data_IF_789865817952
#
_entry.id   IF_789865817952
#
_cell.length_a   1.000
_cell.length_b   1.000
_cell.length_c   1.000
_cell.angle_alpha   90.00
_cell.angle_beta   90.00
_cell.angle_gamma   90.00
#
_symmetry.space_group_name_H-M   'P 1'
#
loop_
_entity.id
_entity.type
_entity.pdbx_description
1 polymer ?
#
# COMPACT_ATOMS: atom_id res chain seq x y z
N UNK A 1 17.83 -16.27 54.88
CA UNK A 1 15.98 -16.37 54.46
C UNK A 1 16.01 -17.60 53.90
N UNK A 2 15.11 -18.53 54.08
CA UNK A 2 14.53 -19.76 53.89
C UNK A 2 14.40 -20.16 52.36
N UNK A 3 15.32 -20.95 51.36
CA UNK A 3 15.64 -20.93 50.10
C UNK A 3 14.18 -20.99 49.07
N UNK A 4 13.10 -21.81 50.24
CA UNK A 4 11.88 -21.94 49.41
C UNK A 4 11.12 -20.80 49.51
N UNK A 5 11.29 -19.59 49.60
CA UNK A 5 10.71 -18.20 49.66
C UNK A 5 11.88 -17.81 48.26
N UNK A 6 12.68 -17.90 48.17
CA UNK A 6 13.44 -17.30 47.10
C UNK A 6 12.60 -18.35 45.18
N UNK A 7 12.95 -19.94 45.55
CA UNK A 7 12.30 -20.39 44.20
C UNK A 7 10.64 -20.10 44.02
N UNK A 8 10.30 -19.92 44.88
CA UNK A 8 8.62 -19.47 44.96
C UNK A 8 8.65 -18.07 44.38
N UNK A 9 9.18 -16.88 44.98
CA UNK A 9 9.45 -15.71 44.10
C UNK A 9 9.58 -15.64 42.95
N UNK A 10 11.02 -16.37 42.61
CA UNK A 10 11.26 -16.92 40.92
C UNK A 10 10.08 -17.23 40.28
N UNK A 11 9.55 -18.48 40.40
CA UNK A 11 8.17 -19.29 39.99
C UNK A 11 7.49 -17.98 39.81
N UNK A 12 6.93 -17.21 40.60
CA UNK A 12 6.06 -16.58 40.81
C UNK A 12 6.19 -15.26 39.04
N UNK A 13 7.69 -14.84 39.09
CA UNK A 13 8.32 -13.96 38.29
C UNK A 13 7.75 -14.49 36.69
N UNK A 14 8.73 -15.77 36.66
CA UNK A 14 8.30 -16.72 35.27
C UNK A 14 6.89 -16.80 34.70
N UNK A 15 5.86 -17.01 35.90
CA UNK A 15 4.68 -17.17 35.42
C UNK A 15 3.98 -15.41 35.25
N UNK A 16 4.06 -14.89 35.51
CA UNK A 16 4.10 -13.64 35.61
C UNK A 16 4.45 -12.99 34.03
N UNK A 17 5.95 -13.15 33.64
CA UNK A 17 6.41 -12.80 32.50
C UNK A 17 5.66 -13.76 31.31
N UNK A 18 5.45 -14.72 30.94
CA UNK A 18 4.70 -15.64 30.67
C UNK A 18 3.41 -15.50 30.33
N UNK A 19 2.85 -14.67 31.16
CA UNK A 19 0.84 -14.23 31.15
C UNK A 19 1.47 -13.33 30.14
N UNK A 20 2.17 -12.14 30.46
CA UNK A 20 2.43 -10.58 29.91
C UNK A 20 2.87 -10.73 28.18
N UNK A 21 3.74 -12.08 27.90
CA UNK A 21 4.18 -12.24 26.84
C UNK A 21 3.04 -13.23 25.87
N UNK A 22 2.03 -14.33 26.38
CA UNK A 22 1.27 -14.57 25.96
C UNK A 22 0.31 -13.46 25.59
N UNK A 23 -0.16 -12.98 26.66
CA UNK A 23 -1.40 -11.60 26.45
C UNK A 23 -0.95 -10.53 25.56
N UNK A 24 0.51 -10.10 25.27
CA UNK A 24 1.20 -9.24 24.38
C UNK A 24 0.90 -10.03 23.13
N UNK A 25 1.12 -11.02 23.03
CA UNK A 25 1.20 -11.87 21.62
C UNK A 25 -0.04 -12.19 20.63
N UNK A 26 -1.02 -12.22 21.64
CA UNK A 26 -1.87 -11.72 21.06
C UNK A 26 -3.24 -11.02 20.86
N UNK A 27 -2.95 -9.78 21.83
CA UNK A 27 -2.91 -8.65 21.51
C UNK A 27 -2.45 -7.99 20.35
N UNK A 28 -0.98 -8.34 20.22
CA UNK A 28 -0.20 -8.14 18.91
C UNK A 28 -1.06 -8.47 17.60
N UNK A 29 -1.14 -9.78 17.72
CA UNK A 29 -1.98 -10.85 16.49
C UNK A 29 -3.10 -10.47 16.41
N UNK A 30 -3.99 -10.19 17.04
CA UNK A 30 -5.09 -9.18 16.72
C UNK A 30 -5.20 -7.77 16.42
N UNK A 31 -4.83 -7.05 16.76
CA UNK A 31 -4.33 -5.30 16.31
C UNK A 31 -3.41 -5.84 14.59
N UNK A 32 -2.66 -6.54 14.68
CA UNK A 32 -1.99 -6.88 13.69
C UNK A 32 -2.82 -7.40 12.00
N UNK A 33 -4.16 -6.49 11.97
CA UNK A 33 -5.30 -7.11 10.48
C UNK A 33 -4.87 -5.83 9.62
N UNK A 34 -3.43 -5.81 8.89
CA UNK A 34 -2.93 -5.28 8.21
C UNK A 34 -3.56 -5.98 7.26
N UNK A 35 -4.88 -5.94 6.64
CA UNK A 35 -5.86 -6.63 6.53
C UNK A 35 -5.96 -6.31 4.48
N UNK A 36 -4.54 -7.46 4.05
CA UNK A 36 -4.16 -8.29 2.78
C UNK A 36 -3.57 -9.07 3.49
N UNK A 37 -3.95 -10.25 2.95
CA UNK A 37 -3.10 -11.67 2.80
C UNK A 37 -2.57 -11.05 1.48
N UNK A 38 -1.07 -11.01 1.67
CA UNK A 38 0.15 -10.82 1.10
C UNK A 38 -0.03 -11.22 -0.08
N UNK A 39 -0.63 -11.14 -1.33
CA UNK A 39 -0.27 -12.15 -2.34
C UNK A 39 0.90 -11.83 -2.64
N UNK A 40 0.99 -13.77 -3.08
CA UNK A 40 2.65 -13.86 -3.31
C UNK A 40 3.17 -12.52 -4.06
N UNK A 41 4.25 -12.05 -3.64
CA UNK A 41 4.72 -10.79 -4.51
C UNK A 41 5.78 -11.61 -5.43
N UNK A 42 4.43 -11.97 -6.50
CA UNK A 42 4.86 -12.26 -7.53
C UNK A 42 5.90 -11.05 -8.68
N UNK A 43 6.60 -10.99 -9.24
CA UNK A 43 7.17 -9.83 -10.71
C UNK A 43 5.92 -9.02 -10.98
N UNK A 44 6.07 -7.72 -10.47
CA UNK A 44 5.16 -7.09 -11.13
C UNK A 44 4.82 -7.06 -12.73
N UNK A 45 3.16 -7.30 -13.22
CA UNK A 45 3.27 -7.61 -14.45
C UNK A 45 3.23 -6.50 -15.39
N UNK A 46 2.83 -5.35 -14.64
CA UNK A 46 3.21 -4.17 -15.15
C UNK A 46 4.61 -3.38 -15.36
N UNK A 47 5.49 -3.72 -15.17
CA UNK A 47 6.94 -3.33 -14.92
C UNK A 47 7.55 -3.32 -16.19
N UNK A 48 7.13 -4.23 -16.90
CA UNK A 48 7.55 -4.14 -18.64
C UNK A 48 6.95 -3.17 -19.02
N UNK A 49 5.90 -2.05 -18.44
CA UNK A 49 5.69 -1.04 -19.09
C UNK A 49 6.98 0.02 -18.82
N UNK A 50 8.16 -0.12 -17.99
CA UNK A 50 8.50 0.82 -16.79
C UNK A 50 10.12 1.50 -18.00
N UNK A 51 10.71 2.41 -18.19
CA UNK A 51 11.76 2.51 -18.76
C UNK A 51 13.28 1.73 -17.89
N UNK A 52 13.39 1.43 -18.62
CA UNK A 52 14.98 1.09 -18.29
C UNK A 52 16.20 1.89 -17.40
N UNK A 53 15.61 3.60 -18.00
CA UNK A 53 16.51 4.41 -17.15
C UNK A 53 15.76 5.68 -15.96
N UNK A 54 14.00 5.14 -15.71
CA UNK A 54 13.71 5.01 -14.44
C UNK A 54 14.59 5.29 -13.52
N UNK A 55 14.69 6.36 -13.24
CA UNK A 55 15.18 6.69 -11.46
C UNK A 55 14.62 5.55 -10.31
N UNK A 56 13.65 6.00 -10.32
CA UNK A 56 13.04 5.02 -9.47
C UNK A 56 11.21 4.43 -9.84
N UNK A 57 11.47 2.89 -9.29
CA UNK A 57 9.92 2.32 -9.77
C UNK A 57 9.60 1.84 -8.24
N UNK A 58 8.59 2.16 -8.01
CA UNK A 58 7.29 1.03 -6.88
C UNK A 58 6.44 0.28 -7.30
N UNK A 59 5.95 -0.74 -6.83
CA UNK A 59 4.98 -1.50 -7.30
C UNK A 59 4.50 -1.76 -6.38
N UNK A 60 2.72 -1.97 -6.28
CA UNK A 60 1.88 -1.65 -5.07
C UNK A 60 0.88 -2.89 -5.44
N UNK A 61 0.26 -4.26 -4.87
CA UNK A 61 0.08 -4.60 -4.56
C UNK A 61 -1.02 -5.01 -4.08
N UNK A 62 -2.31 -4.09 -4.55
CA UNK A 62 -3.62 -3.95 -4.17
C UNK A 62 -4.32 -2.92 -4.95
N UNK A 63 -5.72 -3.10 -5.05
CA UNK A 63 -6.93 -2.12 -5.15
C UNK A 63 -6.08 -0.70 -5.64
N UNK A 64 -6.06 0.17 -6.50
CA UNK A 64 -6.09 1.49 -6.22
C UNK A 64 -6.52 2.14 -5.31
N UNK A 65 -8.01 1.91 -5.27
CA UNK A 65 -8.82 2.55 -4.20
C UNK A 65 -8.75 1.78 -2.60
N UNK A 66 -7.62 1.33 -2.30
CA UNK A 66 -7.35 0.72 -1.10
C UNK A 66 -5.88 2.28 -0.56
N UNK A 67 -5.25 2.66 -1.68
CA UNK A 67 -4.09 3.51 -1.17
C UNK A 67 -4.90 4.55 -0.12
N UNK A 68 -6.04 5.38 -0.76
CA UNK A 68 -7.05 5.99 0.23
C UNK A 68 -7.22 5.37 1.24
N UNK A 69 -7.81 4.24 1.32
CA UNK A 69 -8.50 3.51 2.55
C UNK A 69 -7.04 3.35 3.35
N UNK A 70 -6.11 3.19 3.08
CA UNK A 70 -4.66 3.36 4.16
C UNK A 70 -4.28 4.31 4.79
N UNK A 71 -4.41 5.52 3.87
CA UNK A 71 -4.46 7.03 3.88
C UNK A 71 -5.32 7.34 5.35
N UNK A 72 -6.67 6.83 5.21
CA UNK A 72 -7.80 6.66 6.01
C UNK A 72 -7.55 6.67 7.23
N UNK A 73 -6.71 5.33 7.41
CA UNK A 73 -6.40 4.22 8.94
C UNK A 73 -5.64 5.75 9.81
N UNK A 74 -4.56 6.36 9.10
CA UNK A 74 -4.09 7.53 9.90
C UNK A 74 -4.40 8.50 9.85
N UNK A 75 -5.74 8.94 9.40
CA UNK A 75 -6.12 10.26 9.31
C UNK A 75 -7.51 10.24 10.16
N UNK A 76 -7.34 11.41 10.91
CA UNK A 76 -8.59 11.22 12.44
C UNK A 76 -10.10 11.48 11.55
N UNK A 77 -10.99 10.86 12.60
CA UNK A 77 -12.24 10.63 11.96
C UNK A 77 -12.95 11.59 10.95
N UNK A 78 -12.22 12.90 12.12
CA UNK A 78 -12.92 14.56 11.99
C UNK A 78 -12.53 14.76 10.50
N UNK A 79 -10.94 14.69 9.85
CA UNK A 79 -10.20 14.59 8.54
C UNK A 79 -11.22 14.15 7.61
N UNK A 80 -11.36 13.16 7.90
CA UNK A 80 -11.65 11.23 6.32
C UNK A 80 -12.28 12.07 5.44
N UNK A 81 -13.40 12.35 5.72
CA UNK A 81 -14.08 12.81 4.40
C UNK A 81 -13.44 14.14 3.65
N UNK A 82 -12.43 15.06 4.39
CA UNK A 82 -12.12 16.08 3.48
C UNK A 82 -10.80 15.03 3.18
N UNK A 83 -10.21 14.39 3.41
CA UNK A 83 -8.99 13.66 2.44
C UNK A 83 -10.07 12.74 1.45
N UNK A 84 -10.98 12.53 1.87
CA UNK A 84 -11.33 11.71 0.80
C UNK A 84 -12.05 12.50 -0.89
N UNK A 85 -12.32 13.54 -0.17
CA UNK A 85 -12.71 14.60 -0.94
C UNK A 85 -11.24 15.48 -2.19
N UNK A 86 -10.68 15.55 -0.92
CA UNK A 86 -9.23 16.02 -1.87
C UNK A 86 -8.67 15.21 -2.90
N UNK A 87 -8.67 13.91 -2.41
CA UNK A 87 -8.16 12.57 -3.31
C UNK A 87 -9.04 12.80 -4.85
N UNK A 88 -10.15 12.43 -4.30
CA UNK A 88 -11.33 12.60 -5.64
C UNK A 88 -10.93 13.71 -6.20
N UNK A 89 -10.96 15.10 -6.22
CA UNK A 89 -10.81 16.38 -6.68
C UNK A 89 -9.23 16.16 -7.27
N UNK A 90 -8.21 15.47 -6.64
CA UNK A 90 -6.82 15.41 -6.87
C UNK A 90 -6.97 14.33 -8.45
N UNK A 91 -7.68 13.33 -8.38
CA UNK A 91 -7.87 12.42 -9.79
C UNK A 91 -8.63 12.43 -10.86
N UNK A 92 -9.81 13.64 -10.09
CA UNK A 92 -10.34 14.60 -11.38
C UNK A 92 -9.62 15.38 -12.43
N UNK A 93 -8.89 16.01 -11.28
CA UNK A 93 -7.69 17.20 -11.63
C UNK A 93 -6.83 16.54 -13.23
N UNK A 94 -6.40 15.28 -12.84
CA UNK A 94 -5.55 14.35 -13.04
C UNK A 94 -5.86 14.13 -14.80
N UNK A 95 -7.14 13.79 -14.38
CA UNK A 95 -7.71 13.11 -15.97
C UNK A 95 -8.41 14.36 -16.32
N UNK A 96 -8.47 15.56 -16.24
CA UNK A 96 -9.32 16.51 -16.60
C UNK A 96 -9.23 16.45 -18.11
N UNK A 97 -7.95 16.57 -18.59
CA UNK A 97 -7.44 17.12 -20.17
C UNK A 97 -7.76 15.63 -20.58
N UNK A 98 -8.34 14.78 -20.35
CA UNK A 98 -8.11 12.85 -21.09
C UNK A 98 -9.68 12.73 -21.19
N UNK A 99 -11.09 13.26 -21.14
CA UNK A 99 -12.22 13.56 -21.04
C UNK A 99 -12.73 12.19 -20.05
N UNK A 100 -11.84 11.46 -19.56
CA UNK A 100 -11.50 10.33 -18.28
C UNK A 100 -12.39 10.49 -17.10
N UNK A 101 -12.90 9.64 -16.96
CA UNK A 101 -13.74 9.41 -15.68
C UNK A 101 -12.92 8.54 -15.05
N UNK A 102 -12.52 8.19 -13.54
CA UNK A 102 -11.90 7.06 -13.03
C UNK A 102 -12.82 6.37 -12.87
N UNK A 103 -13.85 6.67 -12.02
CA UNK A 103 -15.02 5.35 -11.47
C UNK A 103 -15.79 5.07 -12.28
N UNK A 104 -15.61 5.55 -13.48
CA UNK A 104 -16.29 5.10 -15.16
C UNK A 104 -15.69 4.58 -16.38
N UNK A 105 -14.30 4.90 -16.37
CA UNK A 105 -13.64 4.50 -17.46
C UNK A 105 -12.36 3.71 -16.90
N UNK A 106 -11.82 3.73 -15.55
CA UNK A 106 -10.69 2.81 -14.96
C UNK A 106 -10.64 2.13 -13.88
N UNK A 107 -11.91 2.48 -12.79
CA UNK A 107 -12.31 1.85 -11.88
C UNK A 107 -12.58 0.64 -11.95
N UNK A 108 -13.77 0.05 -13.19
CA UNK A 108 -13.92 -1.34 -13.79
C UNK A 108 -13.27 -2.26 -13.89
N UNK A 109 -12.14 -1.91 -13.97
CA UNK A 109 -10.97 -3.08 -15.01
C UNK A 109 -9.72 -2.99 -14.51
N UNK A 110 -9.35 -1.61 -13.58
CA UNK A 110 -8.47 -1.46 -12.82
C UNK A 110 -8.56 -2.97 -11.81
N UNK A 111 -7.23 -3.54 -11.88
CA UNK A 111 -6.79 -5.04 -11.34
C UNK A 111 -5.90 -4.39 -10.07
N UNK A 112 -5.40 -5.38 -9.33
CA UNK A 112 -4.63 -5.58 -7.75
C UNK A 112 -3.20 -5.21 -8.02
N UNK A 113 -3.08 -4.54 -8.96
CA UNK A 113 -1.53 -4.08 -9.18
C UNK A 113 -1.68 -2.90 -9.78
N UNK A 114 -0.32 -2.28 -9.54
CA UNK A 114 -0.44 -1.10 -9.73
C UNK A 114 1.10 -0.41 -9.84
N UNK A 115 1.89 -0.17 -10.43
CA UNK A 115 3.48 0.17 -11.03
C UNK A 115 3.28 2.15 -10.95
N UNK A 116 4.40 2.71 -10.11
CA UNK A 116 4.71 4.19 -10.93
C UNK A 116 5.89 3.88 -10.45
N UNK A 117 6.08 4.78 -11.49
CA UNK A 117 7.65 5.16 -12.36
C UNK A 117 7.93 6.61 -13.03
N UNK A 118 8.83 7.33 -12.02
CA UNK A 118 9.92 8.50 -12.03
C UNK A 118 10.60 8.19 -13.56
N UNK A 119 9.86 8.48 -14.45
CA UNK A 119 10.53 7.74 -16.08
C UNK A 119 12.43 9.05 -16.39
N UNK A 120 12.16 10.17 -15.85
CA UNK A 120 13.60 11.12 -16.14
C UNK A 120 12.97 12.05 -15.07
N UNK A 121 14.41 12.24 -14.79
CA UNK A 121 14.56 13.73 -14.06
C UNK A 121 14.15 14.71 -14.51
N UNK A 122 14.22 15.24 -15.42
CA UNK A 122 14.26 16.41 -16.54
C UNK A 122 13.45 16.32 -17.64
N UNK A 123 12.40 16.28 -18.14
CA UNK A 123 11.92 15.57 -19.21
C UNK A 123 12.04 16.39 -20.15
N UNK A 124 11.90 17.55 -20.47
CA UNK A 124 12.26 18.86 -21.30
C UNK A 124 13.77 19.16 -21.30
N UNK A 125 14.63 18.47 -20.43
CA UNK A 125 15.58 18.41 -20.29
C UNK A 125 16.43 20.02 -20.47
N UNK A 126 15.88 21.31 -19.92
CA UNK A 126 15.73 22.48 -20.02
C UNK A 126 16.54 22.81 -18.21
N UNK A 127 17.63 22.98 -18.78
CA UNK A 127 18.54 23.08 -16.88
C UNK A 127 18.37 24.91 -16.55
N UNK A 128 17.25 25.46 -17.45
CA UNK A 128 17.11 26.60 -17.07
C UNK A 128 15.77 26.77 -16.23
N UNK A 129 15.23 25.83 -16.44
CA UNK A 129 13.20 26.31 -15.83
C UNK A 129 13.56 25.24 -14.52
N UNK A 130 14.71 24.51 -14.38
CA UNK A 130 15.00 23.81 -13.24
C UNK A 130 14.45 22.15 -12.97
N UNK A 131 14.07 20.84 -12.85
CA UNK A 131 13.67 19.73 -13.43
C UNK A 131 12.83 18.99 -12.99
N UNK A 132 11.70 18.85 -14.18
CA UNK A 132 11.09 18.60 -14.63
C UNK A 132 10.56 17.33 -14.55
N UNK A 133 10.30 16.69 -13.78
CA UNK A 133 10.59 14.62 -13.54
C UNK A 133 9.33 14.32 -14.31
N UNK A 134 9.52 12.98 -15.05
CA UNK A 134 8.36 12.68 -16.03
C UNK A 134 7.83 11.52 -14.92
N UNK A 135 6.30 11.01 -14.87
CA UNK A 135 6.02 10.60 -14.12
C UNK A 135 4.95 9.22 -14.90
N UNK A 136 4.91 8.19 -15.14
CA UNK A 136 4.44 7.09 -15.57
C UNK A 136 3.71 6.09 -14.52
N UNK A 137 2.80 5.91 -14.62
CA UNK A 137 1.56 5.04 -13.78
C UNK A 137 1.11 4.13 -14.58
N UNK A 138 1.61 2.40 -14.08
CA UNK A 138 0.77 1.68 -15.37
C UNK A 138 -0.19 0.53 -14.03
N UNK A 139 -1.39 0.52 -14.32
CA UNK A 139 -2.40 -0.71 -13.60
C UNK A 139 -2.71 -1.79 -14.28
N UNK A 140 -2.41 -2.50 -13.72
CA UNK A 140 -2.97 -3.86 -14.25
C UNK A 140 -4.89 -3.83 -14.70
N UNK A 141 -4.79 -5.03 -15.39
CA UNK A 141 -6.13 -5.03 -15.72
C UNK A 141 -6.40 -6.15 -14.66
N UNK A 142 -7.94 -6.06 -14.19
CA UNK A 142 -8.62 -7.61 -13.49
C UNK A 142 -8.35 -8.39 -14.37
N UNK A 143 -7.50 -9.40 -13.05
CA UNK A 143 -7.00 -10.78 -13.84
C UNK A 143 -8.05 -11.68 -14.17
N UNK A 144 -8.34 -11.85 -15.78
CA UNK A 144 -9.29 -13.21 -16.04
C UNK A 144 -8.75 -14.24 -15.74
N UNK A 145 -9.22 -14.89 -15.05
CA UNK A 145 -8.92 -16.54 -14.66
C UNK A 145 -8.54 -16.75 -16.37
N UNK A 146 -7.46 -17.71 -16.61
CA UNK A 146 -7.39 -18.30 -18.14
C UNK A 146 -8.64 -19.84 -17.39
N UNK A 147 -9.93 -19.83 -18.98
CA UNK A 147 -10.68 -21.11 -18.67
C UNK A 147 -9.66 -21.97 -18.52
N UNK A 148 -9.82 -22.89 -17.12
CA UNK A 148 -9.04 -24.24 -17.27
C UNK A 148 -9.66 -25.25 -18.84
N UNK A 149 -8.89 -24.62 -20.30
CA UNK A 149 -8.91 -25.82 -21.06
C UNK A 149 -8.88 -27.05 -20.32
N UNK A 150 -9.53 -28.32 -20.41
CA UNK A 150 -10.21 -29.17 -20.26
C UNK A 150 -9.74 -30.21 -21.08
#
# INVERSE_FOLDING_TARGET
>A
MKSRSFFSALALAVVVLLLISAGGAYGLARSWSWGGKASPVGMPSTAVFMSRRSPMVASFFGKPDRLISGGLAFTPPTQRRAMQSEFKRFQDRLLAETHLKYSRDIQPWAGDEMTWALTTTDLDRDAANGQQPGYLVAIAPISQSKPKHL
#
